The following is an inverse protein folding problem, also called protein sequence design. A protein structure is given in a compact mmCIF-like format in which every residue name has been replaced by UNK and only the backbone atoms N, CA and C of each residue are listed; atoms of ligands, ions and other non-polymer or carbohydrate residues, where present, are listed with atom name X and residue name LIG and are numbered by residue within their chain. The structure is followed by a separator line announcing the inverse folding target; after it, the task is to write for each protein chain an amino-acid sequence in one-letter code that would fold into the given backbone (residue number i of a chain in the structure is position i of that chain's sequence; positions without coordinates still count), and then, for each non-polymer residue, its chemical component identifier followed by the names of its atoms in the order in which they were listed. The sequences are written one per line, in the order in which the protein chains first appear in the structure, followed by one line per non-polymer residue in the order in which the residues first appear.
data_IF_875480585510
#
_entry.id   IF_875480585510
#
_cell.length_a   1.000
_cell.length_b   1.000
_cell.length_c   1.000
_cell.angle_alpha   90.00
_cell.angle_beta   90.00
_cell.angle_gamma   90.00
#
_symmetry.space_group_name_H-M   'P 1'
#
loop_
_entity.id
_entity.type
_entity.pdbx_description
1 polymer ?
#
# COMPACT_ATOMS: atom_id res chain seq x y z
N UNK A 1 -5.52 6.46 10.04
CA UNK A 1 -7.14 7.02 9.75
C UNK A 1 -7.38 8.34 11.16
N UNK A 2 -7.32 7.96 12.20
CA UNK A 2 -7.30 8.56 13.76
C UNK A 2 -7.13 9.76 13.34
N UNK A 3 -5.96 11.29 12.93
CA UNK A 3 -6.15 11.86 12.50
C UNK A 3 -7.30 12.50 11.84
N UNK A 4 -7.23 12.05 10.80
CA UNK A 4 -8.51 12.85 9.64
C UNK A 4 -10.03 12.42 10.67
N UNK A 5 -9.92 11.44 10.94
CA UNK A 5 -11.21 11.33 11.70
C UNK A 5 -11.16 12.49 13.20
N UNK A 6 -10.37 13.42 13.67
CA UNK A 6 -10.86 14.80 14.53
C UNK A 6 -10.46 15.95 14.07
N UNK A 7 -9.25 15.71 13.12
CA UNK A 7 -9.20 17.47 12.25
C UNK A 7 -10.28 17.73 11.84
N UNK A 8 -10.71 18.72 11.43
CA UNK A 8 -11.61 19.60 10.71
C UNK A 8 -11.07 20.82 9.86
N UNK A 9 -11.56 20.70 9.00
CA UNK A 9 -11.34 21.93 7.54
C UNK A 9 -12.84 22.03 7.05
N UNK A 10 -13.04 23.46 6.56
CA UNK A 10 -13.87 23.18 5.71
C UNK A 10 -15.67 23.14 6.39
N UNK A 11 -15.49 22.98 7.79
CA UNK A 11 -16.59 22.85 8.27
C UNK A 11 -17.14 21.36 8.40
N UNK A 12 -16.10 20.71 8.04
CA UNK A 12 -16.57 18.84 8.56
C UNK A 12 -15.40 18.51 8.76
N UNK A 13 -14.80 16.89 9.25
CA UNK A 13 -13.76 16.22 9.25
C UNK A 13 -13.37 16.06 7.92
N UNK A 14 -11.93 16.10 8.07
CA UNK A 14 -11.02 15.77 6.74
C UNK A 14 -11.10 14.27 6.20
N UNK A 15 -12.16 13.36 7.06
CA UNK A 15 -12.11 11.86 6.69
C UNK A 15 -13.80 12.17 5.44
N UNK A 16 -14.28 13.26 5.66
CA UNK A 16 -15.78 13.18 5.34
C UNK A 16 -15.38 13.94 3.80
N UNK A 17 -13.97 14.91 3.73
CA UNK A 17 -13.58 15.33 2.24
C UNK A 17 -13.74 13.95 1.39
N UNK A 18 -14.34 14.44 0.16
CA UNK A 18 -14.43 13.05 -1.18
C UNK A 18 -12.73 12.73 -1.67
N UNK A 19 -11.86 13.82 -1.74
CA UNK A 19 -10.49 13.86 -2.25
C UNK A 19 -9.35 13.15 -1.04
N UNK A 20 -9.96 13.41 0.55
CA UNK A 20 -9.33 12.25 1.74
C UNK A 20 -9.93 10.86 1.60
N UNK A 21 -10.90 10.66 1.49
CA UNK A 21 -11.66 9.06 1.23
C UNK A 21 -10.77 8.52 0.09
N UNK A 22 -10.87 9.22 -0.96
CA UNK A 22 -10.44 8.84 -2.17
C UNK A 22 -8.55 8.23 -2.41
N UNK A 23 -7.87 9.39 -1.57
CA UNK A 23 -6.66 8.58 -1.26
C UNK A 23 -6.47 7.66 -0.33
N UNK A 24 -7.17 7.33 1.11
CA UNK A 24 -7.61 6.41 2.11
C UNK A 24 -7.51 5.01 1.21
N UNK A 25 -8.64 5.38 -0.05
CA UNK A 25 -9.54 4.15 -0.35
C UNK A 25 -7.82 3.58 -1.76
N UNK A 26 -7.65 4.79 -2.30
CA UNK A 26 -6.66 4.24 -3.56
C UNK A 26 -5.07 3.45 -2.67
N UNK A 27 -4.25 4.12 -1.28
CA UNK A 27 -3.78 3.46 -0.60
C UNK A 27 -3.95 1.90 0.01
N UNK A 28 -5.40 1.77 0.24
CA UNK A 28 -5.69 0.32 0.24
C UNK A 28 -5.50 -0.56 -0.84
N UNK A 29 -6.21 -0.32 -2.02
CA UNK A 29 -6.06 -0.74 -2.89
C UNK A 29 -4.96 -1.28 -3.21
N UNK A 30 -3.81 -0.59 -3.18
CA UNK A 30 -2.25 -0.99 -3.51
C UNK A 30 -1.56 -1.60 -2.71
N UNK A 31 -2.15 -1.58 -1.56
CA UNK A 31 -1.45 -2.08 -0.73
C UNK A 31 -2.48 -4.33 -0.74
N UNK A 32 -3.69 -3.93 -0.94
CA UNK A 32 -4.28 -5.25 -1.42
C UNK A 32 -3.46 -5.67 -2.18
N UNK A 33 -2.67 -5.04 -3.45
CA UNK A 33 -2.99 -5.85 -4.48
C UNK A 33 -1.49 -6.67 -4.06
N UNK A 34 -0.67 -5.37 -3.25
CA UNK A 34 0.60 -6.56 -3.13
C UNK A 34 0.32 -7.78 -2.17
N UNK A 35 -0.75 -7.91 -1.22
CA UNK A 35 -1.25 -8.68 -0.29
C UNK A 35 -1.24 -10.06 -1.16
N UNK A 36 -2.35 -9.36 -2.34
CA UNK A 36 -2.72 -10.76 -3.11
C UNK A 36 -1.53 -11.44 -3.80
N UNK A 37 -0.52 -10.55 -4.43
CA UNK A 37 0.83 -10.84 -4.99
C UNK A 37 1.66 -11.86 -4.33
N UNK A 38 1.45 -11.05 -3.15
CA UNK A 38 2.87 -11.88 -2.06
C UNK A 38 1.97 -13.29 -2.29
N UNK A 39 0.58 -13.53 -1.79
CA UNK A 39 -0.28 -14.71 -1.11
C UNK A 39 -0.02 -15.42 -2.62
N UNK A 40 -0.15 -14.94 -3.52
CA UNK A 40 -0.11 -16.02 -4.66
C UNK A 40 1.57 -16.41 -4.78
N UNK A 41 2.41 -15.50 -4.71
CA UNK A 41 4.11 -16.42 -4.83
C UNK A 41 4.24 -17.46 -3.75
N UNK A 42 3.33 -17.23 -2.05
CA UNK A 42 3.50 -18.02 -1.25
C UNK A 42 2.71 -18.94 -2.08
N UNK A 43 1.53 -19.16 -2.57
CA UNK A 43 1.00 -20.37 -2.93
C UNK A 43 2.13 -21.37 -3.89
N UNK A 44 2.33 -20.94 -4.54
CA UNK A 44 3.31 -21.51 -5.80
C UNK A 44 4.31 -21.91 -4.96
N UNK A 45 5.28 -21.47 -4.49
CA UNK A 45 6.34 -21.64 -3.34
C UNK A 45 5.83 -23.08 -2.83
N UNK A 46 4.97 -22.92 -2.58
CA UNK A 46 4.41 -24.45 -1.51
C UNK A 46 4.27 -25.49 -2.41
N UNK A 47 3.58 -25.33 -3.62
CA UNK A 47 3.55 -26.41 -4.74
C UNK A 47 4.31 -26.47 -5.82
N UNK A 48 5.71 -26.22 -5.58
CA UNK A 48 7.09 -26.53 -6.19
C UNK A 48 8.15 -26.96 -5.55
N UNK A 49 8.76 -27.54 -6.13
CA UNK A 49 10.21 -28.28 -5.77
C UNK A 49 11.53 -26.66 -4.98
N UNK A 50 12.02 -26.95 -4.26
CA UNK A 50 12.81 -25.90 -3.88
C UNK A 50 13.51 -25.44 -5.22
N UNK A 51 14.11 -26.36 -5.70
CA UNK A 51 15.14 -25.99 -7.57
C UNK A 51 13.80 -25.54 -8.44
N UNK A 52 12.81 -25.45 -8.37
CA UNK A 52 12.13 -25.24 -9.71
C UNK A 52 11.20 -24.00 -9.20
N UNK A 53 10.82 -23.57 -7.73
CA UNK A 53 10.61 -22.38 -6.83
C UNK A 53 11.35 -22.04 -7.27
N UNK A 54 12.78 -21.61 -7.34
CA UNK A 54 13.87 -20.89 -6.83
C UNK A 54 14.19 -20.02 -8.31
N UNK A 55 13.80 -20.97 -9.50
CA UNK A 55 14.21 -20.68 -11.21
C UNK A 55 13.00 -20.24 -11.21
N UNK A 56 11.98 -20.25 -11.40
CA UNK A 56 10.40 -19.84 -11.38
C UNK A 56 10.04 -18.57 -10.55
N UNK A 57 10.09 -18.22 -9.69
CA UNK A 57 9.71 -17.47 -8.71
C UNK A 57 10.47 -16.11 -8.21
N UNK A 58 11.92 -16.18 -8.59
CA UNK A 58 13.10 -15.57 -8.50
C UNK A 58 13.39 -14.19 -8.56
N UNK A 59 12.42 -14.08 -9.64
CA UNK A 59 12.05 -12.86 -11.22
C UNK A 59 11.24 -12.05 -10.50
N UNK A 60 9.76 -12.60 -9.85
CA UNK A 60 8.64 -11.85 -9.61
C UNK A 60 8.91 -11.63 -8.36
N UNK A 61 9.18 -12.33 -7.24
CA UNK A 61 9.79 -12.31 -5.89
C UNK A 61 10.87 -10.62 -5.56
N UNK A 62 11.30 -10.79 -6.73
CA UNK A 62 12.32 -9.36 -6.75
C UNK A 62 11.54 -8.16 -7.18
N UNK A 63 10.32 -8.62 -8.09
CA UNK A 63 9.83 -7.51 -8.71
C UNK A 63 8.70 -7.06 -7.90
N UNK A 64 8.31 -7.96 -6.89
CA UNK A 64 7.19 -7.77 -5.58
C UNK A 64 7.49 -6.90 -4.90
N UNK A 65 9.33 -7.01 -4.29
CA UNK A 65 9.77 -6.39 -3.26
C UNK A 65 10.61 -5.16 -4.08
N UNK A 66 10.62 -4.83 -5.36
CA UNK A 66 10.75 -3.52 -5.24
C UNK A 66 8.98 -2.71 -5.84
N UNK A 67 8.19 -3.30 -5.87
CA UNK A 67 6.73 -2.67 -6.26
C UNK A 67 6.69 -2.44 -4.76
N UNK A 68 7.01 -2.93 -3.68
CA UNK A 68 6.61 -2.71 -2.57
C UNK A 68 7.67 -1.61 -2.11
N UNK A 69 8.42 -1.43 -1.94
CA UNK A 69 9.01 -0.28 -1.76
C UNK A 69 8.15 1.25 -2.64
N UNK A 70 7.59 1.15 -3.99
CA UNK A 70 7.34 2.04 -4.40
C UNK A 70 5.76 2.54 -3.70
N UNK A 71 4.95 1.42 -3.33
CA UNK A 71 3.86 1.70 -2.43
C UNK A 71 4.43 2.32 -1.53
N UNK A 72 4.89 2.05 -0.69
CA UNK A 72 5.19 2.38 0.49
C UNK A 72 5.74 3.44 0.48
N UNK A 73 6.47 4.16 -0.57
CA UNK A 73 7.23 5.76 -0.58
C UNK A 73 5.74 6.59 -1.16
N UNK A 74 5.01 5.92 -1.81
CA UNK A 74 3.61 6.37 -2.42
C UNK A 74 2.66 6.79 -0.90
N UNK A 75 2.29 5.50 -0.32
CA UNK A 75 1.68 5.84 1.01
C UNK A 75 2.34 6.74 1.76
N UNK A 76 3.32 6.70 2.00
CA UNK A 76 4.04 7.86 3.02
C UNK A 76 3.67 9.63 2.52
N UNK A 77 3.96 9.18 0.89
CA UNK A 77 3.61 10.76 0.67
C UNK A 77 2.28 11.08 0.77
N UNK A 78 1.26 10.47 0.58
CA UNK A 78 0.15 11.09 0.69
C UNK A 78 -0.40 10.94 2.24
N UNK A 79 0.17 10.12 3.20
CA UNK A 79 0.30 10.19 4.74
C UNK A 79 0.15 11.83 4.60
N UNK A 80 1.65 12.10 4.68
CA UNK A 80 2.17 13.55 4.80
C UNK A 80 1.24 14.85 4.17
N UNK A 81 0.51 14.17 3.09
CA UNK A 81 -0.25 15.50 2.23
C UNK A 81 -1.69 15.54 3.33
N UNK A 82 -2.27 14.70 4.17
CA UNK A 82 -3.20 14.53 4.74
C UNK A 82 -2.95 14.85 6.28
N UNK A 83 -1.63 14.75 6.58
CA UNK A 83 -1.13 15.68 8.07
C UNK A 83 -1.01 16.57 7.23
N UNK A 84 -1.02 17.66 6.45
CA UNK A 84 -0.53 19.05 5.81
C UNK A 84 0.60 19.00 6.56
N UNK A 85 0.52 20.17 6.34
CA UNK A 85 1.68 21.31 7.48
C UNK A 85 2.63 21.09 8.46
N UNK A 86 2.02 20.23 9.44
CA UNK A 86 2.18 20.01 10.18
C UNK A 86 3.72 19.09 10.19
N UNK A 87 4.02 18.63 9.22
CA UNK A 87 5.64 17.67 9.04
C UNK A 87 6.77 18.46 8.47
N UNK A 88 6.07 20.06 8.62
CA UNK A 88 7.22 20.69 7.86
C UNK A 88 7.51 22.31 9.02
#
# INVERSE_FOLDING_TARGET
MSWAQKREAFGITLIEQPVVRFKFGHMARKVEALQAWAERIIYELDNLSDKEGSRILSGETALLKAEAGIVAQYVANECVKIMGGYEF
#
